data_IF_954752011184
#
_entry.id   IF_954752011184
#
_cell.length_a   1.000
_cell.length_b   1.000
_cell.length_c   1.000
_cell.angle_alpha   90.00
_cell.angle_beta   90.00
_cell.angle_gamma   90.00
#
_symmetry.space_group_name_H-M   'P 1'
#
loop_
_entity.id
_entity.type
_entity.pdbx_description
1 polymer ?
#
# COMPACT_ATOMS: atom_id res chain seq x y z
N UNK A 1 -0.99 12.40 -1.01
CA UNK A 1 -2.06 12.73 -0.70
C UNK A 1 -3.01 11.33 0.15
N UNK A 2 -3.79 10.74 0.73
CA UNK A 2 -4.13 9.96 1.21
C UNK A 2 -6.13 10.54 1.52
N UNK A 3 -6.96 9.46 0.57
CA UNK A 3 -8.54 9.67 0.72
C UNK A 3 -9.27 8.45 0.51
N UNK A 4 -10.18 8.59 1.61
CA UNK A 4 -11.14 7.21 1.45
C UNK A 4 -11.73 7.35 -0.22
N UNK A 5 -12.05 6.07 -0.43
CA UNK A 5 -12.85 5.93 -2.07
C UNK A 5 -14.22 5.15 -1.11
N UNK A 6 -15.14 5.65 -2.09
CA UNK A 6 -16.50 5.19 -1.37
C UNK A 6 -16.98 3.77 -1.83
N UNK A 7 -17.34 3.23 -1.10
CA UNK A 7 -18.29 1.73 -1.12
C UNK A 7 -18.66 1.94 -2.72
N UNK A 8 -18.42 1.03 -3.40
CA UNK A 8 -19.26 0.79 -4.77
C UNK A 8 -20.96 0.34 -4.38
N UNK A 9 -21.83 1.14 -5.40
CA UNK A 9 -23.38 0.87 -5.06
C UNK A 9 -23.66 -0.46 -4.42
N UNK A 10 -23.03 -1.64 -5.13
CA UNK A 10 -23.25 -2.99 -4.49
C UNK A 10 -23.27 -3.02 -3.23
N UNK A 11 -21.79 -2.48 -2.94
CA UNK A 11 -21.47 -2.56 -1.50
C UNK A 11 -22.53 -1.83 -0.35
N UNK A 12 -22.72 -0.87 -1.22
CA UNK A 12 -23.78 -0.29 -0.01
C UNK A 12 -25.40 -0.75 -0.12
N UNK A 13 -25.51 -1.47 -1.02
CA UNK A 13 -27.19 -2.32 -1.08
C UNK A 13 -26.75 -3.26 0.30
N UNK A 14 -25.62 -4.35 0.08
CA UNK A 14 -25.59 -5.31 0.64
C UNK A 14 -24.99 -4.59 2.06
N UNK A 15 -24.58 -4.11 2.02
CA UNK A 15 -24.36 -3.05 3.55
C UNK A 15 -22.89 -3.98 3.95
N UNK A 16 -22.42 -4.60 3.06
CA UNK A 16 -20.69 -4.95 3.57
C UNK A 16 -19.96 -5.10 2.23
N UNK A 17 -18.56 -4.38 2.58
CA UNK A 17 -17.63 -4.68 1.38
C UNK A 17 -16.65 -4.48 2.05
N UNK A 18 -15.88 -3.07 0.94
CA UNK A 18 -14.08 -2.91 1.17
C UNK A 18 -14.58 -0.91 1.11
N UNK A 19 -13.39 -0.50 1.77
CA UNK A 19 -13.75 0.91 1.46
C UNK A 19 -12.25 1.15 1.59
N UNK A 20 -12.07 1.51 0.12
CA UNK A 20 -10.67 1.30 -0.07
C UNK A 20 -9.78 2.63 -0.50
N UNK A 21 -8.40 3.09 -0.32
CA UNK A 21 -8.02 4.19 -0.25
C UNK A 21 -7.12 4.59 -1.08
N UNK A 22 -7.43 5.64 -1.86
CA UNK A 22 -6.40 6.18 -2.70
C UNK A 22 -5.35 7.33 -1.91
N UNK A 23 -3.89 6.44 -2.49
CA UNK A 23 -2.82 6.93 -2.06
C UNK A 23 -1.92 7.41 -3.02
N UNK A 24 -1.22 8.68 -2.77
CA UNK A 24 -0.18 9.53 -3.51
C UNK A 24 1.02 9.14 -2.70
N UNK A 25 1.94 8.21 -3.38
CA UNK A 25 3.35 7.52 -2.62
C UNK A 25 4.26 9.03 -3.81
N UNK A 26 5.49 8.92 -2.41
CA UNK A 26 6.53 10.40 -3.31
C UNK A 26 7.49 8.80 -3.78
N UNK A 27 8.24 9.27 -4.96
CA UNK A 27 9.74 8.14 -5.02
C UNK A 27 10.78 8.76 -4.63
N UNK A 28 11.14 9.03 -3.42
CA UNK A 28 12.91 9.20 -3.14
C UNK A 28 13.35 8.10 -3.44
N UNK A 29 13.86 7.26 -4.36
CA UNK A 29 14.67 6.77 -5.01
C UNK A 29 14.30 5.56 -5.65
N UNK A 30 15.11 5.19 -7.00
CA UNK A 30 14.59 4.43 -7.80
C UNK A 30 15.48 3.16 -7.50
N UNK A 31 16.11 2.13 -6.77
CA UNK A 31 16.92 1.06 -6.78
C UNK A 31 17.37 0.10 -7.74
N UNK A 32 16.53 -0.16 -8.27
CA UNK A 32 16.81 -0.81 -9.40
C UNK A 32 15.85 -0.71 -10.54
N UNK A 33 16.11 -0.72 -12.21
CA UNK A 33 15.04 -0.69 -13.02
C UNK A 33 15.35 -1.44 -14.27
N UNK A 34 14.58 -2.25 -15.06
CA UNK A 34 15.20 -3.46 -16.02
C UNK A 34 15.41 -2.04 -17.69
N UNK A 35 16.68 -2.47 -17.65
CA UNK A 35 16.47 -1.96 -19.02
C UNK A 35 15.57 -1.83 -20.18
N UNK A 36 15.26 -0.66 -20.67
CA UNK A 36 14.15 0.14 -21.28
C UNK A 36 12.83 -0.17 -20.96
N UNK A 37 12.79 -0.25 -19.57
CA UNK A 37 11.93 0.11 -18.42
C UNK A 37 11.42 1.57 -18.75
N UNK A 38 10.05 2.02 -18.47
CA UNK A 38 9.47 3.26 -18.43
C UNK A 38 10.21 3.49 -17.80
N UNK A 39 10.50 5.33 -17.06
CA UNK A 39 10.34 5.97 -16.41
C UNK A 39 9.53 6.08 -15.33
N UNK A 40 10.47 5.41 -13.58
CA UNK A 40 9.16 5.95 -12.83
C UNK A 40 8.85 7.53 -12.56
N UNK A 41 7.56 7.48 -12.61
CA UNK A 41 7.31 9.48 -12.27
C UNK A 41 7.61 9.77 -11.08
N UNK A 42 7.88 10.77 -10.76
CA UNK A 42 8.18 10.77 -9.05
C UNK A 42 7.49 11.07 -8.18
N UNK A 43 5.99 10.24 -8.44
CA UNK A 43 4.80 10.51 -7.84
C UNK A 43 3.87 9.37 -8.48
N UNK A 44 3.46 8.32 -7.52
CA UNK A 44 2.65 7.35 -8.13
C UNK A 44 1.22 7.34 -7.21
N UNK A 45 0.37 7.41 -8.29
CA UNK A 45 -1.11 6.99 -7.14
C UNK A 45 -1.73 6.01 -7.32
N UNK A 46 -1.77 4.96 -5.89
CA UNK A 46 -2.75 3.70 -6.00
C UNK A 46 -3.31 3.57 -5.19
N UNK A 47 -4.23 2.43 -5.27
CA UNK A 47 -5.67 1.89 -4.24
C UNK A 47 -4.75 1.15 -3.29
N UNK A 48 -4.87 1.50 -2.05
CA UNK A 48 -4.16 1.10 -0.99
C UNK A 48 -5.38 0.27 0.00
N UNK A 49 -4.83 -0.55 0.96
CA UNK A 49 -5.46 -0.95 1.93
C UNK A 49 -6.75 0.23 3.14
N UNK A 50 -7.91 0.25 3.12
CA UNK A 50 -8.40 0.86 3.90
C UNK A 50 -9.12 -0.11 4.62
N UNK A 51 -10.30 -0.46 4.70
CA UNK A 51 -11.55 -1.11 6.19
C UNK A 51 -12.06 -1.75 5.14
N UNK A 52 -12.51 -2.99 5.81
CA UNK A 52 -13.69 -3.81 5.83
C UNK A 52 -14.67 -3.17 6.26
N UNK A 53 -16.25 -3.20 5.93
CA UNK A 53 -17.17 -3.04 6.81
C UNK A 53 -18.16 -3.71 6.79
N UNK A 54 -19.53 -3.74 7.73
CA UNK A 54 -20.19 -4.60 7.88
C UNK A 54 -20.99 -3.59 9.17
N UNK A 55 -22.56 -3.16 7.99
CA UNK A 55 -23.25 -1.71 8.13
C UNK A 55 -22.48 -0.55 8.65
N UNK A 56 -22.56 -0.23 9.87
CA UNK A 56 -22.02 0.97 10.45
C UNK A 56 -20.41 0.65 10.74
N UNK A 57 -20.12 -0.62 11.39
CA UNK A 57 -18.67 -1.43 11.80
C UNK A 57 -17.80 -1.24 10.98
N UNK A 58 -16.60 -0.49 11.04
CA UNK A 58 -15.64 -0.65 10.22
C UNK A 58 -14.64 -1.23 10.58
N UNK A 59 -13.51 -2.11 10.27
CA UNK A 59 -12.13 -2.15 10.88
C UNK A 59 -11.15 -1.84 9.82
N UNK A 60 -10.04 -1.63 10.09
CA UNK A 60 -8.99 -1.77 9.55
C UNK A 60 -8.88 -3.02 8.61
N UNK A 61 -8.22 -2.70 7.29
CA UNK A 61 -8.17 -4.28 6.88
C UNK A 61 -6.71 -4.30 6.20
N UNK A 62 -5.82 -5.26 6.41
CA UNK A 62 -4.26 -5.42 5.59
C UNK A 62 -4.49 -6.88 5.43
N UNK A 63 -3.46 -7.18 4.20
CA UNK A 63 -2.95 -8.71 3.86
C UNK A 63 -1.91 -8.88 5.01
N UNK A 64 -2.42 -10.56 5.52
CA UNK A 64 -1.55 -10.78 6.37
C UNK A 64 0.05 -10.57 5.94
N UNK A 65 0.78 -10.32 7.01
CA UNK A 65 2.28 -9.91 7.10
C UNK A 65 2.43 -8.75 5.63
N UNK A 66 1.79 -8.17 5.15
CA UNK A 66 1.96 -7.08 4.59
C UNK A 66 1.83 -5.67 5.01
N UNK A 67 2.30 -4.55 4.79
CA UNK A 67 2.23 -3.14 4.99
C UNK A 67 0.61 -2.98 4.44
N UNK A 68 0.22 -1.51 5.46
CA UNK A 68 -1.12 -0.81 4.79
C UNK A 68 -0.62 0.42 4.09
N UNK A 69 0.60 0.54 4.05
CA UNK A 69 1.15 1.48 3.59
C UNK A 69 0.42 2.96 4.03
N UNK A 70 1.16 3.33 5.28
CA UNK A 70 0.67 4.39 5.86
C UNK A 70 0.80 5.98 5.85
N UNK A 71 0.45 6.96 5.64
CA UNK A 71 0.76 8.03 5.70
C UNK A 71 2.64 7.88 6.57
N UNK A 72 3.22 8.84 5.83
CA UNK A 72 4.69 9.26 6.90
C UNK A 72 5.48 8.07 6.98
N UNK A 73 5.03 7.00 6.50
CA UNK A 73 6.46 5.78 6.30
C UNK A 73 6.83 5.41 5.07
N UNK A 74 8.03 5.08 5.12
CA UNK A 74 8.75 4.85 3.75
C UNK A 74 8.89 2.85 3.97
N UNK A 75 9.02 2.82 2.18
CA UNK A 75 8.85 1.46 2.16
C UNK A 75 9.55 1.08 0.56
N UNK A 76 10.27 0.02 0.60
CA UNK A 76 10.91 -0.62 -0.57
C UNK A 76 9.60 -1.11 -1.55
N UNK A 77 9.37 -1.02 -2.52
CA UNK A 77 8.24 -1.42 -3.44
C UNK A 77 8.73 -1.48 -5.07
N UNK A 78 8.64 -3.23 -5.43
CA UNK A 78 8.73 -3.42 -6.77
C UNK A 78 7.42 -3.28 -7.43
N UNK A 79 7.96 -2.10 -8.52
CA UNK A 79 6.42 -1.98 -9.30
C UNK A 79 6.58 -2.67 -10.52
N UNK A 80 5.35 -2.72 -11.02
CA UNK A 80 4.95 -2.47 -12.84
C UNK A 80 4.23 -1.32 -13.18
N UNK A 81 4.43 -1.03 -14.45
CA UNK A 81 3.48 -0.31 -14.95
C UNK A 81 2.34 -0.99 -16.08
N UNK A 82 0.82 -1.28 -15.07
CA UNK A 82 0.23 -2.06 -15.80
C UNK A 82 -0.68 -1.34 -16.77
N UNK A 83 -0.97 -0.07 -17.05
CA UNK A 83 -1.26 0.80 -17.91
C UNK A 83 -0.19 1.82 -18.42
N UNK A 84 -0.60 2.96 -19.29
CA UNK A 84 0.40 4.00 -19.36
C UNK A 84 -0.04 4.84 -17.95
N UNK A 85 -0.82 5.29 -17.61
CA UNK A 85 -1.16 5.72 -16.47
C UNK A 85 -0.87 5.45 -15.00
N UNK A 86 -1.16 4.07 -14.98
CA UNK A 86 -1.05 3.04 -13.81
C UNK A 86 0.02 2.24 -13.29
N UNK A 87 0.30 2.58 -12.05
CA UNK A 87 1.51 1.98 -11.41
C UNK A 87 1.09 1.34 -10.56
N UNK A 88 1.33 -0.08 -10.12
CA UNK A 88 1.25 -0.33 -8.92
C UNK A 88 2.31 -1.87 -8.49
N UNK A 89 2.21 -2.71 -7.13
CA UNK A 89 2.74 -3.23 -6.92
C UNK A 89 2.89 -4.76 -7.65
N UNK A 90 3.81 -5.65 -7.65
CA UNK A 90 4.11 -6.69 -8.54
C UNK A 90 3.40 -7.60 -7.73
N UNK A 91 2.84 -7.50 -6.81
CA UNK A 91 1.77 -8.62 -5.98
C UNK A 91 2.08 -7.68 -4.17
N UNK A 92 1.08 -8.70 -3.25
CA UNK A 92 1.09 -8.18 -2.10
C UNK A 92 2.39 -8.40 -1.43
N UNK A 93 2.68 -8.83 -1.74
CA UNK A 93 4.15 -9.07 -1.16
C UNK A 93 5.44 -8.62 -1.28
N UNK A 94 5.10 -7.59 -2.50
CA UNK A 94 5.86 -6.61 -3.26
C UNK A 94 6.34 -5.41 -2.39
N UNK A 95 5.90 -5.02 -1.32
CA UNK A 95 5.77 -3.98 -0.16
C UNK A 95 6.51 -4.48 0.77
N UNK A 96 7.50 -3.82 1.42
CA UNK A 96 8.50 -4.09 2.40
C UNK A 96 8.62 -2.81 3.42
N UNK A 97 8.54 -2.71 4.69
CA UNK A 97 8.78 -1.83 5.20
C UNK A 97 10.32 -1.54 5.32
N UNK A 98 10.68 0.11 5.30
CA UNK A 98 11.44 0.73 5.43
C UNK A 98 12.06 1.81 6.36
N UNK A 99 13.05 1.57 7.43
CA UNK A 99 13.04 2.54 8.57
C UNK A 99 14.60 2.65 8.53
N UNK A 100 14.86 3.73 8.90
CA UNK A 100 16.79 4.17 8.91
C UNK A 100 17.47 2.98 8.44
N UNK A 101 17.07 2.71 7.16
CA UNK A 101 18.65 1.78 6.40
C UNK A 101 17.77 0.34 6.51
N UNK A 102 17.15 0.19 7.34
CA UNK A 102 17.02 -1.65 7.80
C UNK A 102 15.95 -1.72 6.52
N UNK A 103 15.30 -2.66 5.86
CA UNK A 103 14.36 -3.46 5.43
C UNK A 103 13.63 -4.58 5.92
N UNK A 104 12.43 -4.33 6.03
CA UNK A 104 11.73 -5.10 6.74
C UNK A 104 11.52 -4.60 8.40
N UNK A 105 11.59 -3.38 8.48
CA UNK A 105 11.14 -2.84 10.08
C UNK A 105 10.60 -1.00 9.47
N UNK A 106 9.52 -0.91 10.42
CA UNK A 106 8.22 -0.21 9.90
C UNK A 106 7.05 -0.51 9.78
N UNK A 107 6.24 0.05 9.42
CA UNK A 107 4.68 -0.17 9.15
C UNK A 107 4.55 -1.32 8.88
N UNK A 108 3.76 -2.59 9.27
CA UNK A 108 3.22 -3.68 8.87
C UNK A 108 1.90 -3.80 9.31
N UNK A 109 0.75 -4.05 8.24
CA UNK A 109 -0.56 -4.22 9.01
C UNK A 109 -1.30 -3.19 9.73
N UNK A 110 -0.88 -1.73 9.27
CA UNK A 110 -1.02 -0.76 10.05
C UNK A 110 -0.56 -0.38 11.60
N UNK A 111 0.30 -1.37 11.73
CA UNK A 111 1.08 -1.16 13.27
C UNK A 111 2.68 -1.09 12.93
N UNK A 112 3.49 -0.69 14.25
CA UNK A 112 4.95 -0.27 13.50
C UNK A 112 5.26 -1.56 14.33
N UNK A 113 6.45 -2.08 13.32
CA UNK A 113 7.59 -3.33 13.87
C UNK A 113 8.32 -2.74 14.33
N UNK A 114 8.26 -3.23 15.94
CA UNK A 114 9.44 -3.19 16.57
C UNK A 114 9.83 -4.34 16.13
N UNK A 115 11.25 -4.36 16.18
CA UNK A 115 12.44 -5.89 15.65
C UNK A 115 12.10 -6.85 17.13
N UNK A 116 11.17 -8.27 16.64
CA UNK A 116 11.37 -9.37 17.50
C UNK A 116 12.52 -9.64 17.23
N UNK A 117 13.62 -10.14 18.25
CA UNK A 117 14.37 -10.89 17.99
C UNK A 117 14.19 -12.42 18.27
N UNK A 118 13.90 -13.63 16.58
CA UNK A 118 13.86 -14.63 17.35
C UNK A 118 15.37 -15.55 17.06
N UNK A 119 15.87 -15.95 18.20
CA UNK A 119 16.94 -16.69 17.97
C UNK A 119 16.68 -18.12 18.05
#
# INVERSE_FOLDING_TARGET
>A
MDSEVPPSAEEERVGEGMIVREGTLTVEQVLWSRAQAPTLPDQVTMDLAGWAFKGETRREFAGKGSPRVEPGCTYVMALARYSPDEWGPLGSDATLPYENGTIGKGESQGQALWMVWVT
#
